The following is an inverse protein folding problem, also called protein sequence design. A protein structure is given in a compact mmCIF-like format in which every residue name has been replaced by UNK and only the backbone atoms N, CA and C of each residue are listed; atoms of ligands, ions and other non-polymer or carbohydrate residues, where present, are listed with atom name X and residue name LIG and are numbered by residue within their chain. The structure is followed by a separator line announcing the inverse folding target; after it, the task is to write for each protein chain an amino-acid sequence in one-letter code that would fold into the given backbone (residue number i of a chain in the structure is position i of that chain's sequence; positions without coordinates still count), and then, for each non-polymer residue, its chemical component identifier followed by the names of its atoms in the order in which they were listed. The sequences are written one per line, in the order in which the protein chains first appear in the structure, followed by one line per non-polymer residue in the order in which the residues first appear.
data_IF_854602082692
#
_entry.id   IF_854602082692
#
_cell.length_a   1.000
_cell.length_b   1.000
_cell.length_c   1.000
_cell.angle_alpha   90.00
_cell.angle_beta   90.00
_cell.angle_gamma   90.00
#
_symmetry.space_group_name_H-M   'P 1'
#
loop_
_entity.id
_entity.type
_entity.pdbx_description
1 polymer ?
#
# COMPACT_ATOMS: atom_id res chain seq x y z
N UNK A 1 -20.93 -5.30 31.47
CA UNK A 1 -21.75 -6.42 30.12
C UNK A 1 -21.87 -5.32 29.05
N UNK A 2 -21.04 -4.22 28.74
CA UNK A 2 -20.81 -3.47 27.36
C UNK A 2 -19.95 -4.40 26.66
N UNK A 3 -18.62 -4.22 27.24
CA UNK A 3 -16.72 -4.77 26.81
C UNK A 3 -17.28 -6.01 25.71
N UNK A 4 -18.36 -7.12 25.92
CA UNK A 4 -17.96 -8.29 25.15
C UNK A 4 -18.68 -8.23 23.95
N UNK A 5 -19.35 -7.64 23.48
CA UNK A 5 -20.26 -6.77 22.52
C UNK A 5 -19.24 -5.99 21.70
N UNK A 6 -18.64 -5.22 22.35
CA UNK A 6 -17.75 -4.35 21.42
C UNK A 6 -16.65 -5.34 20.84
N UNK A 7 -15.99 -6.59 21.35
CA UNK A 7 -14.98 -6.98 21.48
C UNK A 7 -15.26 -8.20 20.26
N UNK A 8 -16.72 -8.57 20.16
CA UNK A 8 -17.30 -9.09 18.86
C UNK A 8 -17.50 -8.65 17.93
N UNK A 9 -17.95 -7.52 17.66
CA UNK A 9 -18.02 -6.68 16.74
C UNK A 9 -16.77 -6.34 16.10
N UNK A 10 -15.74 -6.25 17.01
CA UNK A 10 -14.08 -5.94 15.79
C UNK A 10 -13.69 -7.01 15.96
N UNK A 11 -13.83 -7.55 16.56
CA UNK A 11 -13.75 -10.06 15.99
C UNK A 11 -14.38 -10.07 14.79
N UNK A 12 -15.79 -9.85 14.62
CA UNK A 12 -16.44 -9.79 13.19
C UNK A 12 -16.08 -9.45 12.37
N UNK A 13 -15.73 -8.06 12.25
CA UNK A 13 -15.32 -7.00 11.69
C UNK A 13 -14.00 -7.13 10.78
N UNK A 14 -13.00 -7.68 11.59
CA UNK A 14 -12.13 -8.50 11.66
C UNK A 14 -11.52 -9.69 10.55
N UNK A 15 -12.34 -10.45 10.47
CA UNK A 15 -13.29 -11.46 10.27
C UNK A 15 -13.53 -11.33 8.77
N UNK A 16 -14.45 -10.48 8.63
CA UNK A 16 -15.36 -10.26 7.53
C UNK A 16 -14.11 -9.21 6.36
N UNK A 17 -13.28 -8.71 7.12
CA UNK A 17 -12.01 -7.29 6.45
C UNK A 17 -11.37 -8.57 6.09
N UNK A 18 -10.82 -9.55 7.04
CA UNK A 18 -9.21 -10.70 6.34
C UNK A 18 -10.73 -11.67 5.45
N UNK A 19 -11.51 -11.85 5.16
CA UNK A 19 -12.05 -13.06 4.45
C UNK A 19 -12.36 -12.69 2.63
N UNK A 20 -12.56 -11.07 3.09
CA UNK A 20 -13.10 -10.41 1.56
C UNK A 20 -11.53 -9.71 0.90
N UNK A 21 -10.70 -9.89 1.93
CA UNK A 21 -8.90 -9.62 1.55
C UNK A 21 -8.56 -10.70 0.94
N UNK A 22 -8.20 -11.66 1.43
CA UNK A 22 -8.07 -13.25 1.34
C UNK A 22 -8.10 -13.19 -0.54
N UNK A 23 -9.23 -13.00 -0.69
CA UNK A 23 -9.82 -13.66 -2.12
C UNK A 23 -8.68 -12.87 -3.78
N UNK A 24 -8.08 -12.34 -2.97
CA UNK A 24 -7.46 -11.38 -4.24
C UNK A 24 -5.85 -11.32 -3.72
N UNK A 25 -5.86 -11.59 -2.11
CA UNK A 25 -3.76 -11.51 -2.14
C UNK A 25 -3.78 -13.27 -2.50
N UNK A 26 -4.34 -14.14 -3.20
CA UNK A 26 -3.88 -15.23 -3.30
C UNK A 26 -3.02 -15.98 -4.46
N UNK A 27 -2.38 -14.99 -5.18
CA UNK A 27 -1.72 -14.97 -6.20
C UNK A 27 -0.14 -14.56 -6.29
N UNK A 28 -0.11 -13.53 -5.98
CA UNK A 28 1.32 -12.87 -5.48
C UNK A 28 1.89 -12.92 -4.49
N UNK A 29 3.18 -13.50 -4.56
CA UNK A 29 4.62 -13.57 -3.50
C UNK A 29 4.65 -12.65 -2.61
N UNK A 30 4.65 -12.58 -1.29
CA UNK A 30 4.97 -11.42 -0.25
C UNK A 30 5.81 -10.27 -0.52
N UNK A 31 6.79 -10.55 -1.71
CA UNK A 31 7.62 -9.79 -2.09
C UNK A 31 7.23 -8.93 -3.32
N UNK A 32 6.55 -9.61 -4.14
CA UNK A 32 5.50 -8.84 -5.09
C UNK A 32 4.26 -7.88 -4.47
N UNK A 33 3.48 -8.20 -3.26
CA UNK A 33 2.50 -7.68 -2.93
C UNK A 33 2.93 -6.38 -1.80
N UNK A 34 4.45 -6.76 -1.43
CA UNK A 34 4.76 -5.86 -0.60
C UNK A 34 5.54 -4.63 -1.87
N UNK A 35 5.87 -5.19 -2.68
CA UNK A 35 6.17 -4.01 -4.03
C UNK A 35 5.78 -3.06 -4.27
N UNK A 36 4.25 -3.93 -4.98
CA UNK A 36 2.85 -3.13 -5.64
C UNK A 36 2.85 -1.82 -4.77
N UNK A 37 2.82 -1.34 -3.39
CA UNK A 37 2.48 -0.94 -2.76
C UNK A 37 3.48 -0.06 -2.19
N UNK A 38 4.89 -0.74 -2.47
CA UNK A 38 6.03 0.03 -1.60
C UNK A 38 6.90 0.76 -3.35
N UNK A 39 6.41 0.64 -4.38
CA UNK A 39 7.09 0.88 -5.50
C UNK A 39 6.89 2.91 -5.99
N UNK A 40 5.60 2.69 -5.67
CA UNK A 40 5.01 4.55 -5.46
C UNK A 40 6.25 5.12 -4.77
N UNK A 41 6.40 4.63 -3.34
CA UNK A 41 7.67 5.41 -2.78
C UNK A 41 9.13 5.36 -3.61
N UNK A 42 9.14 4.64 -4.40
CA UNK A 42 10.39 4.60 -4.81
C UNK A 42 10.98 6.25 -5.54
N UNK A 43 10.09 6.70 -6.06
CA UNK A 43 10.46 7.95 -6.85
C UNK A 43 11.47 8.64 -5.49
N UNK A 44 10.79 8.93 -4.12
CA UNK A 44 11.24 9.57 -3.35
C UNK A 44 13.16 9.20 -3.05
N UNK A 45 13.15 7.86 -3.26
CA UNK A 45 14.34 7.02 -3.54
C UNK A 45 15.19 7.78 -4.43
N UNK A 46 15.00 7.53 -5.79
CA UNK A 46 15.22 8.40 -6.89
C UNK A 46 15.50 9.66 -6.09
N UNK A 47 14.99 10.42 -5.87
CA UNK A 47 14.99 12.18 -5.66
C UNK A 47 15.88 12.45 -4.85
N UNK A 48 16.25 11.25 -3.32
CA UNK A 48 17.11 11.59 -2.71
C UNK A 48 18.46 10.62 -3.14
N UNK A 49 18.75 10.20 -4.02
CA UNK A 49 19.72 9.77 -5.00
C UNK A 49 20.18 8.49 -4.17
N UNK A 50 19.28 7.21 -3.23
CA UNK A 50 19.24 6.62 -2.81
C UNK A 50 19.70 5.43 -3.82
N UNK A 51 18.47 5.57 -4.84
CA UNK A 51 18.95 4.86 -6.30
C UNK A 51 19.03 5.62 -7.43
N UNK A 52 19.75 4.84 -8.59
CA UNK A 52 19.99 5.34 -9.79
C UNK A 52 18.73 5.66 -10.52
N UNK A 53 18.32 6.26 -11.93
CA UNK A 53 17.47 5.96 -12.76
C UNK A 53 17.40 4.75 -13.55
N UNK A 54 18.66 4.09 -13.90
CA UNK A 54 18.55 2.67 -14.07
C UNK A 54 18.09 1.69 -12.68
N UNK A 55 18.41 2.03 -11.94
CA UNK A 55 17.92 0.66 -10.61
C UNK A 55 16.14 1.13 -10.70
N UNK A 56 15.82 2.45 -10.34
CA UNK A 56 14.47 2.91 -10.36
C UNK A 56 13.76 2.37 -11.57
N UNK A 57 14.07 2.68 -12.52
CA UNK A 57 13.58 1.22 -14.45
C UNK A 57 13.19 0.52 -13.65
N UNK A 58 14.20 -0.66 -13.96
CA UNK A 58 14.37 -1.90 -13.27
C UNK A 58 13.36 -2.21 -12.22
N UNK A 59 13.48 -1.85 -11.01
CA UNK A 59 12.65 -1.93 -10.47
C UNK A 59 11.04 -1.76 -10.43
N UNK A 60 10.64 -0.40 -10.96
CA UNK A 60 9.65 -0.05 -12.35
C UNK A 60 9.08 -1.24 -12.86
N UNK A 61 10.13 -2.03 -14.07
CA UNK A 61 9.63 -3.26 -15.02
C UNK A 61 9.88 -4.28 -14.03
N UNK A 62 10.09 -4.31 -12.92
CA UNK A 62 9.94 -6.03 -12.21
C UNK A 62 8.61 -5.74 -11.63
N UNK A 63 8.35 -4.88 -10.54
CA UNK A 63 7.01 -4.35 -10.48
C UNK A 63 5.66 -4.53 -11.47
N UNK A 64 6.03 -4.42 -12.63
CA UNK A 64 4.94 -4.20 -14.09
C UNK A 64 4.82 -5.97 -14.40
N UNK A 65 6.04 -5.99 -13.99
CA UNK A 65 5.96 -7.53 -15.16
C UNK A 65 5.98 -8.65 -14.00
N UNK A 66 5.59 -8.31 -12.76
CA UNK A 66 5.18 -8.99 -11.60
C UNK A 66 6.12 -9.92 -10.95
N UNK A 67 7.41 -9.81 -11.69
CA UNK A 67 8.85 -10.10 -11.12
C UNK A 67 9.03 -10.23 -9.97
N UNK A 68 9.27 -11.36 -9.41
CA UNK A 68 9.55 -11.22 -7.63
C UNK A 68 11.12 -11.34 -7.76
N UNK A 69 11.00 -9.68 -6.71
CA UNK A 69 12.42 -9.35 -6.36
C UNK A 69 13.12 -9.90 -4.96
N UNK A 70 14.29 -10.08 -5.08
CA UNK A 70 14.97 -10.77 -3.57
C UNK A 70 14.33 -9.79 -2.89
N UNK A 71 14.23 -10.72 -1.50
CA UNK A 71 14.30 -9.86 0.05
C UNK A 71 14.91 -9.10 0.83
N UNK A 72 16.40 -9.44 0.34
CA UNK A 72 17.57 -8.68 0.60
C UNK A 72 17.28 -7.24 -0.15
N UNK A 73 17.51 -7.50 -1.06
CA UNK A 73 17.22 -5.91 -2.17
C UNK A 73 15.54 -5.18 -1.74
N UNK A 74 14.46 -5.28 -1.52
CA UNK A 74 13.79 -4.73 -0.81
C UNK A 74 14.07 -4.16 0.96
N UNK A 75 14.46 -5.12 1.84
CA UNK A 75 15.20 -4.73 2.86
C UNK A 75 15.99 -3.79 2.42
N UNK A 76 16.89 -3.57 2.17
CA UNK A 76 17.79 -2.04 1.62
C UNK A 76 17.45 -1.34 1.36
N UNK A 77 16.20 -1.25 0.02
CA UNK A 77 15.61 -0.55 -0.76
C UNK A 77 14.50 0.22 0.55
N UNK A 78 13.88 -0.27 1.24
CA UNK A 78 12.90 0.05 2.18
C UNK A 78 13.18 -0.04 3.49
N UNK A 79 14.25 0.03 4.07
CA UNK A 79 14.07 -0.15 5.61
C UNK A 79 13.31 0.55 6.66
N UNK A 80 12.61 1.47 6.61
CA UNK A 80 11.89 2.50 7.44
C UNK A 80 11.07 1.52 7.41
N UNK A 81 9.58 0.86 5.82
CA UNK A 81 9.17 0.13 5.61
C UNK A 81 9.10 -1.28 6.52
N UNK A 82 10.14 -1.71 6.31
CA UNK A 82 10.58 -3.08 7.22
C UNK A 82 10.45 -3.02 8.42
N UNK A 83 10.90 -1.59 9.17
CA UNK A 83 10.81 -1.82 10.86
C UNK A 83 9.73 -1.74 11.11
N UNK A 84 8.13 -1.32 10.30
CA UNK A 84 7.18 -0.64 10.73
C UNK A 84 6.13 -2.03 10.63
N UNK A 85 6.85 -3.04 9.21
CA UNK A 85 5.90 -3.86 9.62
C UNK A 85 6.57 -5.59 10.26
N UNK A 86 7.38 -5.31 10.75
CA UNK A 86 7.97 -6.13 12.00
C UNK A 86 7.10 -5.79 13.26
N UNK A 87 7.21 -3.97 13.54
CA UNK A 87 6.39 -3.58 14.40
C UNK A 87 4.77 -4.58 14.10
N UNK A 88 4.29 -4.44 13.34
CA UNK A 88 2.70 -5.12 12.64
C UNK A 88 3.29 -6.67 13.29
N UNK A 89 3.86 -7.03 12.54
CA UNK A 89 4.41 -8.49 12.86
C UNK A 89 4.18 -9.34 14.35
N UNK A 90 5.14 -8.59 15.33
CA UNK A 90 5.33 -8.52 16.63
C UNK A 90 3.71 -8.62 17.19
N UNK A 91 3.08 -8.00 16.90
CA UNK A 91 1.80 -7.83 17.55
C UNK A 91 0.54 -8.60 17.01
N UNK A 92 0.85 -9.50 15.81
CA UNK A 92 -0.12 -10.39 15.64
C UNK A 92 0.41 -12.07 15.60
N UNK A 93 1.67 -11.41 16.24
CA UNK A 93 2.70 -13.01 16.14
C UNK A 93 2.71 -13.43 14.87
N UNK A 94 2.93 -13.19 13.47
CA UNK A 94 3.17 -13.45 13.13
C UNK A 94 4.45 -12.98 11.81
N UNK A 95 5.07 -13.87 11.29
CA UNK A 95 6.39 -13.73 9.97
C UNK A 95 6.33 -12.32 8.99
N UNK A 96 7.80 -11.42 9.26
CA UNK A 96 7.31 -10.37 8.03
C UNK A 96 7.45 -10.53 6.68
N UNK A 97 7.49 -11.57 6.31
CA UNK A 97 6.87 -12.00 4.97
C UNK A 97 5.62 -12.72 4.94
N UNK A 98 4.58 -12.60 6.00
CA UNK A 98 3.52 -13.06 5.55
C UNK A 98 2.54 -12.40 5.17
N UNK A 99 1.91 -12.55 3.84
CA UNK A 99 1.03 -11.34 3.04
C UNK A 99 0.11 -10.93 3.38
N UNK A 100 -0.50 -11.43 5.08
CA UNK A 100 -1.91 -10.81 6.19
C UNK A 100 -0.65 -9.55 6.80
N UNK A 101 0.49 -9.68 7.01
CA UNK A 101 1.35 -8.83 8.59
C UNK A 101 1.47 -7.39 7.21
N UNK A 102 2.11 -7.69 5.83
CA UNK A 102 2.39 -6.72 4.92
C UNK A 102 0.99 -6.43 4.33
N UNK A 103 -0.17 -6.70 4.07
CA UNK A 103 -1.76 -5.87 3.88
C UNK A 103 -2.13 -5.27 5.49
N UNK A 104 -1.93 -5.75 6.34
CA UNK A 104 -2.27 -4.70 7.45
C UNK A 104 -1.64 -3.55 8.01
N UNK A 105 0.22 -4.10 7.58
CA UNK A 105 0.84 -2.43 7.54
C UNK A 105 0.20 -1.82 6.48
N UNK A 106 0.34 -1.87 5.15
CA UNK A 106 -0.27 -0.65 3.88
C UNK A 106 -1.87 -0.17 4.50
N UNK A 107 -2.42 -0.98 4.55
CA UNK A 107 -4.22 -0.81 4.64
C UNK A 107 -4.43 -0.02 6.47
N UNK A 108 -3.77 -0.51 6.92
CA UNK A 108 -4.53 -0.51 8.44
C UNK A 108 -3.58 0.70 9.32
N UNK A 109 -2.24 0.02 9.05
CA UNK A 109 -1.76 0.92 10.10
C UNK A 109 -0.64 1.89 9.27
N UNK A 110 -0.53 2.31 8.15
CA UNK A 110 0.51 2.81 7.00
C UNK A 110 0.28 4.22 7.68
N UNK A 111 -0.84 4.80 7.45
CA UNK A 111 -1.16 5.72 7.02
C UNK A 111 -1.18 6.54 9.20
N UNK A 112 -1.16 5.51 9.99
CA UNK A 112 -1.00 6.17 11.50
C UNK A 112 0.74 6.68 11.79
N UNK A 113 1.71 5.61 11.13
CA UNK A 113 2.70 6.39 10.97
C UNK A 113 3.22 7.76 10.47
N UNK A 114 2.45 8.23 9.13
CA UNK A 114 2.39 9.46 8.60
C UNK A 114 1.47 10.10 9.76
N UNK A 115 -0.03 9.83 10.10
CA UNK A 115 -0.08 10.88 10.98
C UNK A 115 0.46 11.36 12.15
N UNK A 116 1.06 10.68 12.51
CA UNK A 116 2.38 10.87 13.83
C UNK A 116 3.60 11.33 13.48
N UNK A 117 3.74 11.86 12.31
CA UNK A 117 5.00 12.43 12.09
C UNK A 117 5.84 11.34 12.15
N UNK A 118 6.43 10.19 12.11
CA UNK A 118 6.92 9.20 12.49
C UNK A 118 8.54 8.80 11.30
N UNK A 119 9.58 9.52 11.95
CA UNK A 119 11.09 9.36 10.59
C UNK A 119 10.79 10.69 10.54
N UNK A 120 11.01 10.59 9.00
CA UNK A 120 10.79 12.18 8.21
C UNK A 120 10.01 12.73 7.87
N UNK A 121 8.81 12.13 8.39
CA UNK A 121 7.19 12.40 8.07
C UNK A 121 6.98 13.89 9.22
N UNK A 122 7.46 14.21 9.76
CA UNK A 122 7.21 15.36 11.23
C UNK A 122 8.15 16.47 9.82
N UNK A 123 8.71 16.45 9.33
CA UNK A 123 9.70 17.42 8.39
C UNK A 123 8.92 18.00 7.35
N UNK A 124 7.83 17.13 6.96
CA UNK A 124 6.93 17.23 5.37
C UNK A 124 5.69 17.93 5.67
N UNK A 125 5.34 18.86 4.85
CA UNK A 125 4.01 19.32 5.08
C UNK A 125 2.43 18.48 4.99
N UNK A 126 2.02 18.79 5.46
CA UNK A 126 0.57 18.20 5.93
C UNK A 126 0.18 17.46 4.29
N UNK A 127 0.01 18.23 3.54
CA UNK A 127 -0.27 18.23 2.08
C UNK A 127 0.36 16.84 1.15
N UNK A 128 1.83 16.76 1.67
CA UNK A 128 2.86 16.12 1.16
C UNK A 128 2.65 14.42 1.95
N UNK A 129 2.51 14.79 3.25
CA UNK A 129 2.40 13.82 3.72
C UNK A 129 0.71 12.93 3.77
N UNK A 130 -0.13 13.90 3.62
CA UNK A 130 -1.68 13.04 2.93
C UNK A 130 -1.53 12.58 1.71
N UNK A 131 -0.44 12.75 0.63
CA UNK A 131 -0.38 12.27 -0.75
C UNK A 131 0.83 10.71 -0.42
N UNK A 132 1.33 10.63 0.90
CA UNK A 132 2.00 9.31 1.04
C UNK A 132 1.16 8.35 1.36
N UNK A 133 -0.70 8.93 2.05
CA UNK A 133 -1.17 7.72 1.98
C UNK A 133 -1.94 6.75 1.59
N UNK A 134 -2.22 5.84 1.95
CA UNK A 134 -2.97 4.32 1.58
C UNK A 134 -4.50 5.30 1.64
N UNK A 135 -5.28 5.51 0.75
CA UNK A 135 -6.49 5.55 0.22
C UNK A 135 -7.71 4.60 -0.04
N UNK A 136 -8.70 4.26 -0.06
CA UNK A 136 -9.68 3.65 -0.57
C UNK A 136 -10.35 4.31 -1.68
N UNK A 137 -10.02 4.36 -3.14
CA UNK A 137 -11.03 5.01 -3.87
C UNK A 137 -11.94 4.59 -4.74
N UNK A 138 -13.06 5.09 -5.21
CA UNK A 138 -13.90 4.66 -6.47
C UNK A 138 -13.80 5.37 -7.30
N UNK A 139 -13.09 4.80 -8.40
CA UNK A 139 -13.02 4.98 -9.78
C UNK A 139 -14.43 6.13 -10.80
N UNK A 140 -13.88 7.49 -10.84
CA UNK A 140 -15.50 7.93 -11.27
C UNK A 140 -14.89 8.44 -12.94
N UNK A 141 -13.60 7.68 -13.82
CA UNK A 141 -13.81 7.94 -15.15
C UNK A 141 -12.15 7.50 -15.28
N UNK A 142 -11.72 6.70 -16.42
CA UNK A 142 -10.65 6.21 -16.94
C UNK A 142 -10.42 6.85 -18.34
N UNK A 143 -9.39 7.30 -18.41
CA UNK A 143 -8.60 7.73 -20.00
C UNK A 143 -7.29 7.26 -20.12
N UNK A 144 -7.14 5.90 -20.86
CA UNK A 144 -6.03 5.54 -21.20
C UNK A 144 -5.29 4.75 -19.84
N UNK A 145 -4.38 5.12 -19.09
CA UNK A 145 -3.35 4.76 -18.71
C UNK A 145 -4.60 5.59 -16.78
N UNK A 146 -5.02 6.54 -17.20
CA UNK A 146 -4.96 7.24 -16.25
C UNK A 146 -6.34 7.04 -15.82
N UNK A 147 -6.90 6.81 -14.58
CA UNK A 147 -7.80 7.06 -13.37
C UNK A 147 -7.96 8.09 -13.06
N UNK A 148 -9.13 8.66 -12.81
CA UNK A 148 -9.79 10.16 -11.74
C UNK A 148 -10.29 8.95 -10.85
N UNK A 149 -10.11 9.52 -9.33
CA UNK A 149 -10.70 8.56 -8.61
C UNK A 149 -11.37 9.90 -7.54
N UNK A 150 -12.32 9.59 -6.97
CA UNK A 150 -12.52 10.07 -5.42
C UNK A 150 -12.83 9.20 -4.08
N UNK A 151 -12.25 9.78 -3.05
CA UNK A 151 -11.65 9.50 -1.75
C UNK A 151 -11.92 10.62 -0.59
N UNK A 152 -12.64 10.71 0.24
CA UNK A 152 -12.28 11.68 1.44
C UNK A 152 -12.85 12.88 1.13
N UNK A 153 -14.07 13.28 -0.05
CA UNK A 153 -14.28 14.43 -0.56
C UNK A 153 -13.49 15.12 -1.54
N UNK A 154 -12.33 14.49 -1.83
CA UNK A 154 -11.47 14.74 -2.57
C UNK A 154 -11.69 14.22 -3.90
N UNK A 155 -11.04 14.33 -5.24
CA UNK A 155 -10.60 13.79 -6.51
C UNK A 155 -8.83 14.21 -6.69
N UNK A 156 -8.42 12.78 -7.41
CA UNK A 156 -6.61 12.95 -7.83
C UNK A 156 -7.25 12.23 -8.87
N UNK A 157 -6.21 12.32 -9.67
CA UNK A 157 -5.87 11.47 -11.20
C UNK A 157 -4.85 10.15 -10.70
N UNK A 158 -4.62 9.52 -10.81
CA UNK A 158 -3.55 8.13 -10.52
C UNK A 158 -3.28 7.46 -11.48
N UNK A 159 -2.17 6.90 -11.96
CA UNK A 159 -1.99 5.82 -13.03
C UNK A 159 -3.03 4.24 -12.53
N UNK A 160 -2.78 3.80 -13.69
CA UNK A 160 -3.60 2.63 -13.38
C UNK A 160 -2.72 1.02 -13.84
N UNK A 161 -1.26 1.61 -13.41
CA UNK A 161 -0.40 0.73 -14.32
C UNK A 161 -0.21 -0.51 -13.60
N UNK A 162 -0.51 -0.61 -12.31
CA UNK A 162 -0.81 -1.77 -11.38
C UNK A 162 -1.86 -2.55 -11.56
N UNK A 163 -3.06 -1.79 -12.32
CA UNK A 163 -4.25 -2.32 -12.23
C UNK A 163 -5.29 -2.31 -13.53
N UNK A 164 -4.04 -2.15 -14.05
CA UNK A 164 -5.10 -1.79 -16.02
C UNK A 164 -6.36 -2.38 -16.19
N UNK A 165 -6.74 -3.62 -15.88
CA UNK A 165 -8.04 -3.79 -15.70
C UNK A 165 -9.18 -3.05 -15.07
N UNK A 166 -9.17 -1.96 -14.18
CA UNK A 166 -9.82 -1.90 -12.96
C UNK A 166 -10.76 -0.57 -14.60
N UNK A 167 -12.00 -0.62 -13.77
CA UNK A 167 -13.19 0.31 -14.45
C UNK A 167 -13.37 1.14 -13.84
N UNK A 168 -14.34 2.70 -14.34
CA UNK A 168 -15.25 3.26 -13.88
C UNK A 168 -16.52 2.54 -12.67
N UNK A 169 -16.61 2.93 -11.78
CA UNK A 169 -17.06 2.01 -10.68
C UNK A 169 -16.41 1.29 -10.01
N UNK A 170 -15.38 0.79 -10.36
CA UNK A 170 -14.56 0.10 -9.12
C UNK A 170 -13.86 0.63 -7.71
N UNK A 171 -13.87 -0.28 -6.82
CA UNK A 171 -12.83 0.68 -5.97
C UNK A 171 -11.23 0.07 -5.65
N UNK A 172 -10.67 0.78 -5.51
CA UNK A 172 -9.02 0.46 -5.98
C UNK A 172 -8.38 1.21 -4.45
N UNK A 173 -7.33 1.03 -3.79
CA UNK A 173 -6.64 1.07 -3.19
C UNK A 173 -5.56 1.96 -3.77
N UNK A 174 -5.38 3.36 -3.46
CA UNK A 174 -4.46 4.42 -4.14
C UNK A 174 -2.92 4.93 -2.84
N UNK A 175 -1.86 4.59 -3.96
CA UNK A 175 -1.07 5.30 -3.22
C UNK A 175 -0.42 6.16 -3.73
N UNK A 176 0.01 7.29 -3.65
CA UNK A 176 0.67 8.74 -4.17
C UNK A 176 -0.09 8.66 -5.48
N UNK A 177 0.58 8.39 -6.64
CA UNK A 177 0.11 8.87 -7.94
C UNK A 177 -0.42 7.41 -8.96
N UNK A 178 -0.54 6.55 -8.15
CA UNK A 178 -0.64 4.90 -8.74
C UNK A 178 -1.98 4.68 -7.69
N UNK A 179 -3.18 4.17 -8.62
CA UNK A 179 -3.92 2.98 -7.76
C UNK A 179 -3.36 1.46 -8.14
N UNK A 180 -3.76 1.09 -6.83
CA UNK A 180 -2.06 -0.36 -6.25
C UNK A 180 -2.92 -1.51 -6.83
N UNK A 181 -4.42 -1.33 -5.94
CA UNK A 181 -5.06 -2.91 -5.93
C UNK A 181 -6.68 -2.24 -6.06
N UNK A 182 -7.29 -3.29 -6.78
CA UNK A 182 -8.60 -3.58 -7.13
C UNK A 182 -8.96 -4.16 -5.41
N UNK A 183 -10.14 -3.38 -4.70
CA UNK A 183 -10.60 -4.02 -3.73
C UNK A 183 -12.42 -4.47 -3.88
N UNK A 184 -12.40 -5.58 -3.32
CA UNK A 184 -14.04 -6.05 -3.74
C UNK A 184 -14.90 -5.75 -2.62
#
# INVERSE_FOLDING_TARGET
MQNSLWRNYLKMKLEKLLESGMKQIKNDSPENYFLKYAFPCANTLLCNNQITKKEFKELQKDVLEGKTVHRERLLKLFPAAFRRISEVADKINKCVWDSEVIRHYFIDEHNEYIDRGEGNYKNFPKTFRNFCKVYKAEIVKKEGRFLSVKYNSMKREVLADLVPEAEKGDVVTIHQGYAVEKIE
#
